data_IF_112364008554
#
_entry.id   IF_112364008554
#
_cell.length_a   1.000
_cell.length_b   1.000
_cell.length_c   1.000
_cell.angle_alpha   90.00
_cell.angle_beta   90.00
_cell.angle_gamma   90.00
#
_symmetry.space_group_name_H-M   'P 1'
#
loop_
_entity.id
_entity.type
_entity.pdbx_description
1 polymer ?
#
# COMPACT_ATOMS: atom_id res chain seq x y z
N UNK A 1 -31.56 19.03 20.68
CA UNK A 1 -31.70 17.89 22.08
C UNK A 1 -30.20 17.01 22.09
N UNK A 2 -29.55 16.49 20.95
CA UNK A 2 -28.59 15.45 20.66
C UNK A 2 -26.85 16.13 21.88
N UNK A 3 -26.84 17.13 22.04
CA UNK A 3 -25.81 18.13 22.30
C UNK A 3 -25.69 17.92 24.34
N UNK A 4 -26.95 17.34 24.40
CA UNK A 4 -26.91 17.37 26.27
C UNK A 4 -26.38 15.50 26.29
N UNK A 5 -27.35 15.14 25.90
CA UNK A 5 -27.12 13.23 25.80
C UNK A 5 -25.56 13.55 25.84
N UNK A 6 -24.82 13.83 24.69
CA UNK A 6 -23.78 13.67 24.35
C UNK A 6 -22.87 13.95 25.49
N UNK A 7 -22.86 14.94 26.01
CA UNK A 7 -22.11 15.27 27.32
C UNK A 7 -22.64 14.82 28.61
N UNK A 8 -24.50 13.74 28.88
CA UNK A 8 -24.40 13.17 30.08
C UNK A 8 -23.36 12.06 29.63
N UNK A 9 -23.47 11.42 28.65
CA UNK A 9 -23.17 10.17 28.56
C UNK A 9 -21.83 10.34 28.65
N UNK A 10 -20.49 11.03 28.03
CA UNK A 10 -19.02 11.50 28.32
C UNK A 10 -18.88 11.98 29.93
N UNK A 11 -20.11 12.19 30.53
CA UNK A 11 -19.48 12.50 32.07
C UNK A 11 -19.80 10.92 32.88
N UNK A 12 -20.57 9.72 32.30
CA UNK A 12 -20.64 8.37 33.38
C UNK A 12 -19.28 7.57 32.55
N UNK A 13 -18.87 7.83 31.52
CA UNK A 13 -17.85 6.99 31.21
C UNK A 13 -16.62 7.18 30.58
N UNK A 14 -15.62 8.32 31.04
CA UNK A 14 -14.60 8.63 31.00
C UNK A 14 -14.02 8.00 29.35
N UNK A 15 -14.00 6.52 30.32
CA UNK A 15 -12.77 5.51 29.79
C UNK A 15 -12.90 5.46 28.06
N UNK A 16 -14.49 5.46 28.10
CA UNK A 16 -14.78 5.06 27.08
C UNK A 16 -14.30 5.79 25.36
N UNK A 17 -14.15 7.44 25.88
CA UNK A 17 -13.33 8.62 24.55
C UNK A 17 -12.36 8.17 24.14
N UNK A 18 -11.67 8.17 25.55
CA UNK A 18 -10.17 7.91 25.03
C UNK A 18 -9.82 6.68 23.78
N UNK A 19 -10.74 5.50 24.71
CA UNK A 19 -10.74 4.23 23.66
C UNK A 19 -11.26 4.44 22.62
N UNK A 20 -12.46 5.63 22.22
CA UNK A 20 -12.48 5.65 20.75
C UNK A 20 -11.38 6.42 20.21
N UNK A 21 -10.71 7.49 21.03
CA UNK A 21 -9.59 8.34 20.21
C UNK A 21 -8.79 7.40 20.06
N UNK A 22 -8.09 6.50 20.68
CA UNK A 22 -7.18 5.19 20.23
C UNK A 22 -7.37 4.71 19.43
N UNK A 23 -8.54 4.44 19.15
CA UNK A 23 -9.15 3.21 18.18
C UNK A 23 -8.97 3.92 16.49
N UNK A 24 -9.44 5.38 16.84
CA UNK A 24 -9.54 5.85 15.71
C UNK A 24 -7.95 6.66 15.10
N UNK A 25 -6.89 6.29 16.12
CA UNK A 25 -5.47 6.58 15.71
C UNK A 25 -5.19 5.42 15.31
N UNK A 26 -5.23 4.35 15.60
CA UNK A 26 -4.91 3.31 14.85
C UNK A 26 -5.03 3.05 13.13
N UNK A 27 -6.18 3.10 13.09
CA UNK A 27 -6.55 3.11 11.62
C UNK A 27 -5.40 4.06 10.38
N UNK A 28 -5.66 5.11 11.60
CA UNK A 28 -4.78 6.66 10.52
C UNK A 28 -3.47 6.57 10.97
N UNK A 29 -2.75 5.39 11.93
CA UNK A 29 -1.72 5.11 11.57
C UNK A 29 -1.11 4.33 10.80
N UNK A 30 -2.26 3.11 10.81
CA UNK A 30 -1.62 2.05 9.58
C UNK A 30 -1.70 2.61 8.12
N UNK A 31 -2.49 3.28 7.55
CA UNK A 31 -2.64 4.54 6.76
C UNK A 31 -1.82 5.08 6.44
N UNK A 32 -1.11 5.73 7.43
CA UNK A 32 0.31 7.18 7.16
C UNK A 32 1.00 5.94 6.78
N UNK A 33 1.48 4.70 8.13
CA UNK A 33 2.76 3.77 7.72
C UNK A 33 2.69 3.53 6.03
N UNK A 34 1.17 2.87 5.67
CA UNK A 34 1.85 2.26 4.42
C UNK A 34 1.46 3.03 3.45
N UNK A 35 1.28 4.82 3.46
CA UNK A 35 1.69 5.51 2.58
C UNK A 35 2.70 5.96 2.43
N UNK A 36 3.58 6.09 3.31
CA UNK A 36 5.26 5.88 3.53
C UNK A 36 5.74 5.11 3.07
N UNK A 37 5.31 3.61 3.37
CA UNK A 37 5.91 2.93 2.31
C UNK A 37 5.51 2.75 0.99
N UNK A 38 4.70 3.46 0.44
CA UNK A 38 4.49 3.42 -0.90
C UNK A 38 5.23 4.34 -1.53
N UNK A 39 4.92 5.72 -0.98
CA UNK A 39 6.14 6.57 -0.98
C UNK A 39 7.30 6.13 -1.28
N UNK A 40 7.75 5.55 -0.36
CA UNK A 40 9.76 4.85 -0.33
C UNK A 40 9.23 3.99 -1.77
N UNK A 41 8.52 3.32 -2.20
CA UNK A 41 8.13 2.03 -3.47
C UNK A 41 8.56 3.85 -4.59
N UNK A 42 7.34 4.48 -4.73
CA UNK A 42 7.43 5.81 -5.83
C UNK A 42 9.11 6.45 -5.78
N UNK A 43 9.83 6.78 -4.83
CA UNK A 43 11.08 7.28 -5.13
C UNK A 43 12.16 6.14 -5.25
N UNK A 44 11.89 4.84 -4.94
CA UNK A 44 12.82 3.65 -5.69
C UNK A 44 12.46 3.86 -7.53
N UNK A 45 11.32 3.73 -7.89
CA UNK A 45 11.00 3.56 -9.08
C UNK A 45 11.44 5.02 -10.21
N UNK A 46 11.17 6.32 -9.48
CA UNK A 46 11.63 7.35 -9.96
C UNK A 46 13.09 7.70 -9.88
N UNK A 47 13.72 7.29 -9.18
CA UNK A 47 15.57 8.01 -8.73
C UNK A 47 16.10 6.82 -9.04
N UNK A 48 15.37 5.43 -8.52
CA UNK A 48 16.53 4.56 -8.75
C UNK A 48 16.18 3.25 -9.11
N UNK A 49 15.64 3.18 -10.49
CA UNK A 49 14.77 2.09 -11.36
C UNK A 49 15.77 1.09 -11.45
N UNK A 50 16.97 1.38 -11.38
CA UNK A 50 17.53 0.01 -11.76
C UNK A 50 18.29 -0.32 -10.33
N UNK A 51 17.75 0.20 -9.24
CA UNK A 51 17.69 -0.73 -8.23
C UNK A 51 17.29 -2.03 -7.70
N UNK A 52 18.05 -3.23 -7.08
CA UNK A 52 16.99 -4.12 -6.58
C UNK A 52 16.71 -4.28 -5.46
N UNK A 53 16.98 -3.13 -4.68
CA UNK A 53 16.14 -2.93 -3.65
C UNK A 53 14.46 -2.15 -3.69
N UNK A 54 13.69 -2.56 -2.57
CA UNK A 54 12.54 -1.97 -2.14
C UNK A 54 11.91 -3.06 -4.24
N UNK A 55 10.45 -2.47 -3.99
CA UNK A 55 9.55 -2.91 -4.88
C UNK A 55 10.41 -1.85 -6.67
N UNK A 56 11.95 -1.96 -7.06
CA UNK A 56 11.92 -1.06 -7.69
C UNK A 56 11.90 -2.30 -9.05
N UNK A 57 12.51 -1.90 -10.38
CA UNK A 57 12.10 -2.55 -11.69
C UNK A 57 13.26 -3.76 -12.00
N UNK A 58 14.77 -3.05 -11.35
CA UNK A 58 15.77 -3.33 -11.58
C UNK A 58 15.77 -5.16 -10.99
N UNK A 59 15.09 -5.39 -10.55
CA UNK A 59 14.95 -7.12 -9.89
C UNK A 59 14.72 -7.90 -11.19
N UNK A 60 13.84 -7.18 -12.47
CA UNK A 60 13.69 -8.12 -13.47
C UNK A 60 14.95 -8.03 -14.51
N UNK A 61 15.24 -8.89 -15.18
CA UNK A 61 16.66 -9.26 -15.89
C UNK A 61 15.97 -8.68 -17.32
N UNK A 62 14.94 -8.10 -17.62
CA UNK A 62 14.25 -7.72 -18.48
C UNK A 62 14.66 -6.06 -18.64
N UNK A 63 14.33 -5.49 -17.66
CA UNK A 63 15.06 -3.76 -17.36
C UNK A 63 15.99 -3.89 -18.32
N UNK A 64 17.88 -4.79 -17.80
CA UNK A 64 18.88 -4.61 -18.35
C UNK A 64 18.68 -4.57 -19.81
N UNK A 65 18.22 -5.95 -20.02
CA UNK A 65 18.15 -6.37 -21.47
C UNK A 65 17.29 -5.23 -22.54
N UNK A 66 16.14 -4.28 -21.55
CA UNK A 66 15.55 -3.60 -22.30
C UNK A 66 16.57 -1.97 -22.96
N UNK A 67 17.73 -2.11 -22.64
CA UNK A 67 18.75 -1.15 -22.59
C UNK A 67 19.35 -1.22 -24.33
N UNK A 68 19.10 -2.51 -24.86
CA UNK A 68 19.85 -2.90 -25.83
C UNK A 68 18.97 -2.25 -27.02
N UNK A 69 17.46 -2.19 -27.11
CA UNK A 69 16.68 -1.67 -27.99
C UNK A 69 15.97 -0.46 -26.78
N UNK A 70 16.46 0.73 -27.80
CA UNK A 70 16.43 2.17 -27.49
C UNK A 70 14.48 2.47 -27.44
N UNK A 71 14.22 2.20 -28.22
CA UNK A 71 12.28 2.07 -27.97
C UNK A 71 11.72 1.16 -27.44
N UNK A 72 12.14 0.08 -26.88
CA UNK A 72 11.65 -1.05 -25.84
C UNK A 72 11.85 0.07 -24.32
N UNK A 73 13.17 0.24 -24.67
CA UNK A 73 13.64 0.85 -23.17
C UNK A 73 12.88 2.17 -22.66
N UNK A 74 12.47 2.74 -23.95
CA UNK A 74 12.18 4.53 -23.48
C UNK A 74 10.23 4.14 -23.12
N UNK A 75 9.88 2.56 -23.89
CA UNK A 75 8.24 2.44 -23.45
C UNK A 75 8.65 1.70 -21.97
N UNK A 76 9.05 1.14 -21.71
CA UNK A 76 9.26 0.62 -20.38
C UNK A 76 9.26 1.62 -19.28
N UNK A 77 10.62 2.38 -19.55
CA UNK A 77 10.32 3.68 -18.46
C UNK A 77 9.18 4.20 -18.37
N UNK A 78 8.58 4.66 -19.49
CA UNK A 78 7.24 5.18 -19.45
C UNK A 78 6.44 4.57 -18.72
N UNK A 79 6.54 3.07 -18.88
CA UNK A 79 5.37 2.46 -18.00
C UNK A 79 5.43 2.75 -16.63
N UNK A 80 7.05 2.31 -16.24
CA UNK A 80 7.70 2.49 -14.64
C UNK A 80 6.72 4.07 -14.04
N UNK A 81 7.07 4.68 -14.84
CA UNK A 81 6.91 6.51 -14.14
C UNK A 81 5.34 6.45 -14.28
N UNK A 82 4.81 6.13 -15.33
CA UNK A 82 3.11 5.67 -15.14
C UNK A 82 2.86 4.92 -13.76
N UNK A 83 2.94 3.88 -13.77
CA UNK A 83 2.76 3.40 -12.33
C UNK A 83 3.41 4.28 -10.88
N UNK A 84 4.56 4.80 -11.26
CA UNK A 84 5.10 5.44 -9.73
C UNK A 84 4.26 6.71 -9.76
N UNK A 85 3.54 7.23 -10.97
CA UNK A 85 2.65 8.54 -10.82
C UNK A 85 1.31 8.32 -10.32
N UNK A 86 0.52 7.35 -10.94
CA UNK A 86 -0.44 6.63 -10.15
C UNK A 86 -0.13 6.07 -8.86
N UNK A 87 0.67 5.75 -8.42
CA UNK A 87 1.22 5.40 -6.71
C UNK A 87 0.77 6.74 -6.04
N UNK A 88 1.74 8.38 -6.83
CA UNK A 88 1.55 9.14 -6.21
C UNK A 88 0.28 9.76 -5.90
N UNK A 89 -0.68 9.87 -6.84
CA UNK A 89 -1.80 10.33 -6.78
C UNK A 89 -2.34 9.68 -5.74
N UNK A 90 -2.46 8.19 -5.66
CA UNK A 90 -3.10 7.72 -4.76
C UNK A 90 -2.47 7.56 -2.97
N UNK A 91 -1.57 7.60 -2.85
CA UNK A 91 -0.38 8.45 -1.59
C UNK A 91 -1.37 9.37 -1.35
N UNK A 92 -1.35 10.40 -1.80
CA UNK A 92 -1.95 11.61 -1.84
C UNK A 92 -3.55 11.72 -1.39
N UNK A 93 -4.81 10.86 -2.07
CA UNK A 93 -5.53 10.48 -1.32
C UNK A 93 -5.68 9.80 -0.08
N UNK A 94 -5.00 8.68 0.11
CA UNK A 94 -4.92 8.36 1.41
C UNK A 94 -3.92 9.25 2.35
N UNK A 95 -3.39 10.10 2.42
CA UNK A 95 -3.11 11.29 3.37
C UNK A 95 -4.13 12.04 3.53
N UNK A 96 -5.25 12.69 2.59
CA UNK A 96 -6.21 13.04 2.75
C UNK A 96 -7.38 12.28 3.70
N UNK A 97 -7.28 11.14 3.13
CA UNK A 97 -8.11 10.24 4.07
C UNK A 97 -8.18 10.35 5.59
N UNK A 98 -6.53 9.71 5.83
CA UNK A 98 -6.02 9.78 7.29
C UNK A 98 -6.02 10.99 7.68
N UNK A 99 -5.96 12.56 7.23
CA UNK A 99 -5.78 14.03 8.05
C UNK A 99 -7.66 14.14 7.88
N UNK A 100 -8.50 14.27 7.29
CA UNK A 100 -9.40 14.74 7.19
C UNK A 100 -10.87 13.51 6.96
N UNK A 101 -10.30 12.48 6.89
CA UNK A 101 -12.04 11.35 7.13
C UNK A 101 -12.08 11.00 8.40
N UNK A 102 -12.94 11.07 8.33
CA UNK A 102 -13.54 10.11 10.20
C UNK A 102 -13.43 8.72 10.03
N UNK A 103 -13.57 8.27 11.18
CA UNK A 103 -13.24 6.94 11.90
C UNK A 103 -13.72 5.67 10.47
N UNK A 104 -15.15 6.21 10.39
CA UNK A 104 -15.98 5.51 9.20
C UNK A 104 -15.12 5.31 7.99
N UNK A 105 -14.56 6.41 7.58
CA UNK A 105 -14.23 6.54 6.17
C UNK A 105 -12.77 5.87 6.26
N UNK A 106 -11.82 5.87 7.22
CA UNK A 106 -11.07 5.20 7.61
C UNK A 106 -11.23 3.82 6.82
N UNK A 107 -11.99 3.46 7.92
CA UNK A 107 -11.98 1.81 8.11
C UNK A 107 -12.60 1.32 6.95
N UNK A 108 -13.38 1.83 5.89
CA UNK A 108 -14.18 1.63 4.90
C UNK A 108 -12.63 1.37 3.82
N UNK A 109 -11.84 2.76 3.91
CA UNK A 109 -10.58 2.54 3.15
C UNK A 109 -9.42 1.39 3.56
N UNK A 110 -9.72 1.00 4.37
CA UNK A 110 -8.65 -0.14 4.93
C UNK A 110 -9.11 -1.47 4.41
N UNK A 111 -10.64 -1.44 4.48
CA UNK A 111 -11.79 -2.60 4.00
C UNK A 111 -11.68 -2.64 1.76
N UNK A 112 -11.30 -1.61 1.66
CA UNK A 112 -11.42 -0.91 0.05
C UNK A 112 -9.24 -1.52 -0.24
N UNK A 113 -8.39 -0.84 0.71
CA UNK A 113 -6.81 -1.21 0.26
C UNK A 113 -6.57 -2.45 0.45
N UNK A 114 -7.38 -3.69 1.36
CA UNK A 114 -7.42 -5.20 1.85
C UNK A 114 -7.94 -5.65 0.43
N UNK A 115 -9.34 -5.30 -0.43
CA UNK A 115 -9.91 -6.00 -1.66
C UNK A 115 -8.92 -5.52 -2.67
N UNK A 116 -8.40 -4.26 -2.74
CA UNK A 116 -7.59 -3.77 -4.25
C UNK A 116 -6.00 -4.59 -4.03
N UNK A 117 -5.86 -4.91 -3.07
CA UNK A 117 -4.56 -5.64 -2.93
C UNK A 117 -4.67 -7.05 -3.23
N UNK A 118 -5.68 -7.29 -2.71
CA UNK A 118 -6.32 -8.97 -3.24
C UNK A 118 -6.47 -8.78 -4.39
N UNK A 119 -7.12 -8.28 -5.39
CA UNK A 119 -7.68 -8.14 -6.66
C UNK A 119 -6.17 -8.08 -7.70
N UNK A 120 -5.22 -7.31 -7.02
CA UNK A 120 -3.95 -6.79 -7.61
C UNK A 120 -2.84 -8.20 -7.41
N UNK A 121 -2.86 -9.00 -6.32
CA UNK A 121 -2.39 -10.12 -6.17
C UNK A 121 -2.83 -11.69 -6.81
N UNK A 122 -4.03 -11.28 -6.74
CA UNK A 122 -4.24 -12.57 -7.86
C UNK A 122 -3.99 -12.52 -9.55
N UNK A 123 -3.81 -11.87 -10.19
CA UNK A 123 -3.04 -10.93 -11.53
C UNK A 123 -1.91 -10.84 -11.41
N UNK A 124 -1.17 -10.66 -10.84
CA UNK A 124 0.13 -10.32 -11.10
C UNK A 124 0.78 -11.54 -10.03
N UNK A 125 0.48 -12.23 -9.10
CA UNK A 125 1.09 -13.12 -8.21
C UNK A 125 1.75 -14.69 -9.38
N UNK A 126 0.71 -15.17 -10.03
CA UNK A 126 1.13 -15.89 -11.26
C UNK A 126 1.84 -15.16 -12.12
N UNK A 127 2.02 -14.35 -12.57
CA UNK A 127 3.03 -13.55 -13.48
C UNK A 127 4.77 -13.44 -12.75
N UNK A 128 4.62 -13.23 -12.23
CA UNK A 128 5.83 -12.52 -10.92
C UNK A 128 6.32 -14.41 -10.81
N UNK A 129 5.28 -15.06 -9.88
CA UNK A 129 5.78 -16.52 -9.68
C UNK A 129 6.81 -17.12 -11.33
N UNK A 130 5.87 -16.99 -12.10
CA UNK A 130 6.66 -17.52 -13.59
C UNK A 130 7.40 -16.89 -13.98
N UNK A 131 7.99 -15.97 -13.81
CA UNK A 131 9.37 -15.55 -14.13
C UNK A 131 10.17 -15.40 -13.19
N UNK A 132 10.05 -15.94 -11.65
CA UNK A 132 11.17 -15.87 -11.02
C UNK A 132 11.61 -17.14 -11.45
N UNK A 133 10.72 -18.48 -11.62
CA UNK A 133 10.94 -20.12 -11.97
C UNK A 133 11.56 -19.76 -13.23
N UNK A 134 11.68 -18.75 -14.19
CA UNK A 134 12.07 -18.27 -15.99
C UNK A 134 13.67 -18.00 -15.49
N UNK A 135 14.29 -17.94 -14.24
CA UNK A 135 15.49 -17.42 -13.77
C UNK A 135 15.28 -15.66 -14.65
N UNK A 136 14.03 -15.01 -14.57
CA UNK A 136 13.91 -13.61 -14.92
C UNK A 136 14.59 -12.81 -13.83
N UNK A 137 14.15 -12.99 -13.27
CA UNK A 137 14.13 -12.18 -11.66
C UNK A 137 15.30 -12.74 -10.74
N UNK A 138 15.69 -11.82 -10.28
CA UNK A 138 16.76 -11.72 -9.17
C UNK A 138 16.85 -11.00 -7.90
N UNK A 139 17.19 -11.33 -6.81
CA UNK A 139 17.60 -12.69 -6.29
C UNK A 139 16.68 -13.45 -6.51
N UNK A 140 16.76 -15.39 -6.52
CA UNK A 140 16.21 -15.81 -6.96
C UNK A 140 15.23 -16.43 -5.73
N UNK A 141 13.87 -16.32 -5.82
CA UNK A 141 12.50 -16.89 -5.24
C UNK A 141 12.10 -15.57 -4.30
N UNK A 142 12.47 -14.30 -5.04
CA UNK A 142 11.77 -12.87 -5.05
C UNK A 142 10.61 -13.41 -5.14
N UNK A 143 9.63 -13.91 -5.64
CA UNK A 143 8.31 -14.05 -5.99
C UNK A 143 7.55 -14.53 -4.22
N UNK A 144 8.78 -15.28 -3.81
CA UNK A 144 8.05 -15.66 -2.27
C UNK A 144 8.00 -14.54 -1.37
N UNK A 145 8.92 -13.85 -1.31
CA UNK A 145 9.41 -13.00 -0.20
C UNK A 145 8.30 -11.90 -1.09
N UNK A 146 7.80 -11.29 -2.09
CA UNK A 146 7.32 -10.17 -2.11
C UNK A 146 5.54 -10.84 -1.59
N UNK A 147 5.14 -12.17 -2.35
CA UNK A 147 3.83 -12.56 -2.01
C UNK A 147 3.58 -12.74 -0.50
N UNK A 148 4.47 -13.10 0.56
CA UNK A 148 4.24 -12.88 1.92
C UNK A 148 4.10 -11.40 2.42
N UNK A 149 5.05 -10.49 1.55
CA UNK A 149 4.52 -8.88 1.96
C UNK A 149 3.75 -8.74 1.81
N UNK A 150 3.10 -8.64 0.69
CA UNK A 150 1.62 -8.50 0.50
C UNK A 150 0.88 -9.23 0.88
N UNK A 151 0.66 -10.22 1.31
CA UNK A 151 -0.65 -10.92 2.03
C UNK A 151 -0.38 -10.16 3.67
N UNK A 152 0.76 -10.38 4.13
CA UNK A 152 1.12 -9.54 5.37
C UNK A 152 0.54 -8.07 5.30
N UNK A 153 0.95 -7.37 4.29
CA UNK A 153 -0.45 -5.89 4.08
C UNK A 153 -1.73 -6.11 4.28
N UNK A 154 -2.52 -7.27 3.28
CA UNK A 154 -3.71 -7.56 3.41
C UNK A 154 -3.97 -7.86 5.31
N UNK A 155 -3.03 -8.61 5.29
CA UNK A 155 -3.70 -9.02 7.04
C UNK A 155 -3.86 -8.05 8.20
N UNK A 156 -2.93 -7.02 7.87
CA UNK A 156 -2.63 -5.57 8.54
C UNK A 156 -3.69 -5.10 8.44
N UNK A 157 -4.65 -4.33 6.96
CA UNK A 157 -5.49 -3.44 6.87
C UNK A 157 -6.74 -4.60 7.01
N UNK A 158 -6.93 -5.58 7.06
CA UNK A 158 -8.02 -6.15 7.97
C UNK A 158 -7.96 -6.19 9.25
N UNK A 159 -7.46 -6.29 9.95
CA UNK A 159 -7.31 -6.47 11.24
C UNK A 159 -6.95 -5.32 11.50
N UNK A 160 -6.62 -3.71 11.03
CA UNK A 160 -6.96 -2.68 11.53
C UNK A 160 -8.15 -2.37 11.08
N UNK A 161 -9.07 -2.67 10.18
CA UNK A 161 -10.53 -2.52 10.12
C UNK A 161 -11.45 -3.24 10.51
N UNK A 162 -10.85 -4.26 11.27
CA UNK A 162 -11.68 -4.97 12.75
C UNK A 162 -11.34 -4.70 14.04
N UNK A 163 -10.27 -3.68 14.24
CA UNK A 163 -10.22 -3.16 15.62
C UNK A 163 -10.90 -1.78 15.67
N UNK A 164 -10.78 -1.36 14.36
CA UNK A 164 -11.13 0.32 14.10
C UNK A 164 -12.86 -0.03 14.39
N UNK A 165 -13.49 -0.94 14.69
CA UNK A 165 -14.99 -1.20 14.81
C UNK A 165 -15.38 -0.50 15.78
#
# INVERSE_FOLDING_TARGET
>A
MDCEIGRFVYRINPGNSSRYGELNMFAKIVILGFALLEFSNVLALYFFPASRRANAVGVFSAWEKSRQYPEIHDFVQYLVYWVAGAKLIFIFLLVGIAIFGDANLQRVSLIALALATLSFYWRLFPLIRKMDQNGQITPRNYSKTLGMMIFSLIILFLIAALISF
#
